data_IF_866261540884
#
_entry.id   IF_866261540884
#
_cell.length_a   1.000
_cell.length_b   1.000
_cell.length_c   1.000
_cell.angle_alpha   90.00
_cell.angle_beta   90.00
_cell.angle_gamma   90.00
#
_symmetry.space_group_name_H-M   'P 1'
#
loop_
_entity.id
_entity.type
_entity.pdbx_description
1 polymer ?
#
# COMPACT_ATOMS: atom_id res chain seq x y z
N UNK A 1 7.65 6.69 6.42
CA UNK A 1 7.07 5.29 6.60
C UNK A 1 6.39 5.76 8.06
N UNK A 2 5.29 5.19 8.65
CA UNK A 2 4.56 5.56 9.66
C UNK A 2 3.73 3.99 9.82
N UNK A 3 3.39 3.78 10.87
CA UNK A 3 2.14 2.90 11.31
C UNK A 3 1.40 3.64 11.54
N UNK A 4 -0.29 3.25 11.22
CA UNK A 4 -1.32 3.60 11.24
C UNK A 4 -2.33 2.53 10.90
N UNK A 5 -4.04 3.04 10.89
CA UNK A 5 -4.80 2.10 11.11
C UNK A 5 -5.28 1.59 9.34
N UNK A 6 -5.98 0.36 8.94
CA UNK A 6 -6.43 0.47 7.25
C UNK A 6 -7.37 -0.61 7.84
N UNK A 7 -8.86 -0.26 6.97
CA UNK A 7 -9.71 -1.21 6.65
C UNK A 7 -9.52 -2.55 6.08
N UNK A 8 -10.28 -3.22 6.28
CA UNK A 8 -10.26 -4.61 5.79
C UNK A 8 -11.10 -5.18 4.98
N UNK A 9 -11.28 -6.23 4.12
CA UNK A 9 -12.37 -5.96 3.50
C UNK A 9 -13.70 -6.86 4.09
N UNK A 10 -12.77 -7.31 5.15
CA UNK A 10 -14.55 -7.96 6.41
C UNK A 10 -14.70 -6.33 6.75
N UNK A 11 -14.45 -5.57 7.05
CA UNK A 11 -14.39 -4.00 7.78
C UNK A 11 -13.80 -4.02 8.81
N UNK A 12 -13.27 -5.15 9.13
CA UNK A 12 -12.21 -4.61 10.55
C UNK A 12 -11.20 -3.97 10.85
N UNK A 13 -10.35 -3.38 11.85
CA UNK A 13 -9.54 -1.95 11.94
C UNK A 13 -8.22 -2.88 12.53
N UNK A 14 -7.09 -2.96 11.44
CA UNK A 14 -5.87 -3.52 11.83
C UNK A 14 -4.57 -2.31 11.70
N UNK A 15 -3.73 -2.44 12.69
CA UNK A 15 -2.35 -1.52 12.20
C UNK A 15 -1.75 -1.96 10.78
N UNK A 16 -1.53 -1.03 10.05
CA UNK A 16 -0.60 -1.51 8.91
C UNK A 16 0.48 -0.35 8.42
N UNK A 17 1.47 -0.49 8.07
CA UNK A 17 2.67 0.43 6.85
C UNK A 17 1.83 1.35 6.14
N UNK A 18 2.23 2.38 6.53
CA UNK A 18 1.22 3.68 5.03
C UNK A 18 2.72 4.61 5.17
N UNK A 19 2.31 5.19 3.98
CA UNK A 19 3.52 6.54 3.56
C UNK A 19 2.73 7.30 3.54
N UNK A 20 3.76 8.90 4.05
CA UNK A 20 2.90 10.02 3.99
C UNK A 20 3.06 10.54 2.17
N UNK A 21 2.15 11.46 1.80
CA UNK A 21 2.06 11.53 0.34
C UNK A 21 3.19 12.22 -0.57
N UNK A 22 3.95 12.85 0.89
CA UNK A 22 5.48 13.29 0.24
C UNK A 22 6.43 12.23 0.05
N UNK A 23 6.13 10.82 0.40
CA UNK A 23 6.81 9.99 -0.23
C UNK A 23 6.36 8.80 -1.61
N UNK A 24 5.68 9.58 -2.00
CA UNK A 24 4.75 9.23 -3.73
C UNK A 24 4.97 10.52 -4.64
N UNK A 25 6.15 11.42 -4.19
CA UNK A 25 6.29 11.94 -5.74
C UNK A 25 7.16 11.32 -6.74
N UNK A 26 7.07 11.60 -7.57
CA UNK A 26 7.72 10.40 -8.82
C UNK A 26 7.76 8.70 -8.38
N UNK A 27 7.03 8.17 -7.66
CA UNK A 27 6.76 6.64 -7.03
C UNK A 27 5.99 6.13 -8.31
N UNK A 28 5.99 5.11 -8.78
CA UNK A 28 5.39 4.43 -9.80
C UNK A 28 4.20 4.22 -8.80
N UNK A 29 2.87 3.72 -9.66
CA UNK A 29 1.60 3.60 -9.10
C UNK A 29 1.41 1.80 -9.38
N UNK A 30 1.18 1.34 -8.59
CA UNK A 30 1.28 -0.27 -8.90
C UNK A 30 -0.28 -0.71 -8.28
N UNK A 31 -1.37 0.42 -7.75
CA UNK A 31 -2.50 -0.57 -7.77
C UNK A 31 -3.14 -1.14 -8.43
N UNK A 32 -3.23 -1.30 -10.03
CA UNK A 32 -3.74 -1.80 -10.73
C UNK A 32 -3.34 -3.41 -11.02
N UNK A 33 -1.98 -3.86 -10.13
CA UNK A 33 -1.36 -5.24 -9.57
C UNK A 33 -1.85 -5.50 -8.30
N UNK A 34 -2.68 -5.44 -7.77
CA UNK A 34 -3.02 -6.08 -6.70
C UNK A 34 -2.41 -6.13 -5.18
N UNK A 35 -0.93 -5.42 -5.34
CA UNK A 35 -0.23 -5.78 -4.18
C UNK A 35 1.39 -5.62 -4.55
N UNK A 36 1.76 -5.95 -3.76
CA UNK A 36 3.72 -6.02 -4.00
C UNK A 36 4.02 -7.56 -4.68
N UNK A 37 3.09 -8.86 -4.32
CA UNK A 37 3.34 -9.74 -5.18
C UNK A 37 2.99 -9.81 -6.25
N UNK A 38 2.08 -8.70 -6.60
CA UNK A 38 2.23 -8.64 -8.47
C UNK A 38 3.16 -8.04 -8.64
N UNK A 39 3.41 -7.03 -8.23
CA UNK A 39 4.12 -5.96 -9.02
C UNK A 39 5.47 -6.86 -8.69
N UNK A 40 6.08 -7.67 -8.06
CA UNK A 40 7.28 -8.22 -8.10
C UNK A 40 7.58 -9.19 -9.38
N UNK A 41 5.63 -9.78 -9.39
CA UNK A 41 6.56 -10.93 -10.88
C UNK A 41 6.51 -9.83 -12.30
N UNK A 42 6.09 -8.34 -12.12
CA UNK A 42 6.04 -7.78 -13.32
C UNK A 42 7.87 -7.15 -13.65
N UNK A 43 8.75 -7.40 -12.78
CA UNK A 43 10.34 -6.86 -12.68
C UNK A 43 11.17 -7.82 -13.37
#
# INVERSE_FOLDING_TARGET
MSISKVELADGGWVSAFICDAIGLEDDKEITSLGGWRGYLATI
#
